data_IF_249160862689
#
_entry.id   IF_249160862689
#
_cell.length_a   1.000
_cell.length_b   1.000
_cell.length_c   1.000
_cell.angle_alpha   90.00
_cell.angle_beta   90.00
_cell.angle_gamma   90.00
#
_symmetry.space_group_name_H-M   'P 1'
#
loop_
_entity.id
_entity.type
_entity.pdbx_description
1 polymer ?
#
# COMPACT_ATOMS: atom_id res chain seq x y z
N UNK A 1 -3.30 15.48 -0.58
CA UNK A 1 -2.53 14.44 -0.97
C UNK A 1 -3.50 12.99 -1.07
N UNK A 2 -3.71 12.35 -1.57
CA UNK A 2 -4.14 11.21 -2.07
C UNK A 2 -3.50 9.67 -1.92
N UNK A 3 -3.28 8.75 -1.67
CA UNK A 3 -2.31 7.65 -1.72
C UNK A 3 -3.80 6.31 -2.12
N UNK A 4 -3.26 5.51 -2.91
CA UNK A 4 -3.83 4.38 -3.37
C UNK A 4 -3.21 3.35 -3.03
N UNK A 5 -3.51 1.69 -3.02
CA UNK A 5 -3.15 0.43 -3.07
C UNK A 5 -4.04 -0.21 -4.01
N UNK A 6 -3.80 -0.47 -5.29
CA UNK A 6 -4.51 -1.27 -5.65
C UNK A 6 -3.81 -2.94 -5.56
N UNK A 7 -4.80 -3.89 -5.31
CA UNK A 7 -4.20 -5.11 -5.31
C UNK A 7 -3.99 -5.80 -6.82
N UNK A 8 -2.50 -6.22 -6.76
CA UNK A 8 -2.22 -6.62 -8.08
C UNK A 8 -1.91 -8.40 -8.18
N UNK A 9 -1.66 -8.95 -7.15
CA UNK A 9 -1.42 -9.92 -6.44
C UNK A 9 -1.81 -10.36 -5.06
N UNK A 10 -2.17 -11.21 -4.44
CA UNK A 10 -2.21 -11.87 -3.20
C UNK A 10 -1.69 -13.23 -3.21
N UNK A 11 -1.11 -13.44 -2.02
CA UNK A 11 -1.22 -15.03 -1.34
C UNK A 11 -1.84 -15.14 0.33
N UNK A 12 -1.33 -16.22 0.86
CA UNK A 12 -1.47 -16.28 2.02
C UNK A 12 -0.41 -15.46 2.55
N UNK A 13 0.47 -15.39 2.39
CA UNK A 13 1.54 -14.60 3.23
C UNK A 13 2.02 -13.70 2.81
N UNK A 14 1.57 -12.59 1.97
CA UNK A 14 1.62 -11.25 1.55
C UNK A 14 0.71 -11.16 0.32
N UNK A 15 0.20 -9.60 0.60
CA UNK A 15 -0.31 -8.84 -0.89
C UNK A 15 0.63 -7.96 -1.67
N UNK A 16 0.50 -8.04 -2.84
CA UNK A 16 0.84 -6.70 -3.64
C UNK A 16 -0.01 -5.86 -3.86
N UNK A 17 0.17 -4.54 -4.06
CA UNK A 17 -0.40 -3.93 -4.23
C UNK A 17 0.58 -2.55 -5.62
N UNK A 18 -0.36 -2.18 -6.06
CA UNK A 18 0.35 -1.23 -7.06
C UNK A 18 -0.31 0.44 -6.28
N UNK A 19 0.88 0.59 -5.94
CA UNK A 19 1.26 2.02 -5.04
C UNK A 19 0.90 3.01 -6.07
N UNK A 20 0.25 4.52 -5.59
CA UNK A 20 0.16 5.24 -6.26
C UNK A 20 -0.01 6.55 -5.27
N UNK A 21 0.12 7.33 -5.75
CA UNK A 21 0.22 8.60 -4.77
C UNK A 21 -0.58 9.87 -5.78
N UNK A 22 -1.58 10.63 -5.71
CA UNK A 22 -2.43 11.72 -6.06
C UNK A 22 -1.79 13.36 -5.63
N UNK A 23 -0.79 13.67 -6.67
CA UNK A 23 -0.13 14.97 -5.98
C UNK A 23 -1.26 16.11 -6.49
N UNK A 24 -1.43 17.06 -6.07
CA UNK A 24 -2.10 18.13 -6.11
C UNK A 24 -1.62 19.18 -7.59
N UNK A 25 0.35 18.93 -7.56
CA UNK A 25 0.63 19.66 -8.33
C UNK A 25 1.20 19.40 -9.81
N UNK A 26 0.74 18.00 -10.33
CA UNK A 26 0.52 16.95 -11.18
C UNK A 26 1.73 16.51 -11.44
N UNK A 27 2.99 16.71 -10.77
CA UNK A 27 4.16 16.40 -10.35
C UNK A 27 3.96 14.74 -11.35
N UNK A 28 5.33 14.17 -11.89
CA UNK A 28 5.35 12.68 -11.33
C UNK A 28 5.52 12.05 -10.07
N UNK A 29 4.86 11.33 -10.22
CA UNK A 29 4.85 10.42 -8.81
C UNK A 29 5.79 9.62 -8.21
N UNK A 30 6.68 10.18 -7.64
CA UNK A 30 8.30 9.26 -7.38
C UNK A 30 8.33 8.50 -6.56
N UNK A 31 7.29 8.21 -6.05
CA UNK A 31 7.17 7.05 -4.66
C UNK A 31 5.96 6.06 -5.16
N UNK A 32 5.73 6.32 -6.42
CA UNK A 32 5.12 5.07 -7.07
C UNK A 32 5.62 3.79 -7.45
N UNK A 33 5.02 2.35 -7.23
CA UNK A 33 5.66 1.17 -7.00
C UNK A 33 4.54 -0.07 -6.69
N UNK A 34 5.44 -1.42 -6.39
CA UNK A 34 4.50 -2.06 -5.69
C UNK A 34 5.08 -2.05 -4.70
N UNK A 35 4.16 -2.11 -3.80
CA UNK A 35 4.25 -2.14 -2.27
C UNK A 35 3.90 -3.74 -1.93
N UNK A 36 4.75 -4.68 -1.48
CA UNK A 36 4.55 -5.68 -0.78
C UNK A 36 3.86 -5.82 1.00
N UNK A 37 2.85 -6.11 1.13
CA UNK A 37 1.92 -6.44 2.83
C UNK A 37 2.18 -7.69 3.04
N UNK A 38 3.12 -7.88 3.90
CA UNK A 38 3.37 -8.93 4.37
C UNK A 38 1.46 -9.46 5.66
N UNK A 39 1.49 -10.71 5.55
CA UNK A 39 0.22 -10.98 6.06
C UNK A 39 0.04 -10.58 7.68
N UNK A 40 1.19 -11.00 8.20
CA UNK A 40 1.57 -11.29 9.98
C UNK A 40 2.20 -9.78 10.66
N UNK A 41 2.67 -9.24 9.46
CA UNK A 41 3.18 -7.82 10.10
C UNK A 41 3.03 -6.97 8.97
N UNK A 42 2.38 -6.01 9.02
CA UNK A 42 2.25 -5.05 7.97
C UNK A 42 3.65 -4.02 8.35
N UNK A 43 4.35 -3.86 9.10
CA UNK A 43 5.12 -3.00 9.60
C UNK A 43 6.58 -3.67 8.64
N UNK A 44 6.64 -4.51 8.29
CA UNK A 44 7.29 -5.05 7.43
C UNK A 44 7.47 -4.80 6.19
N UNK A 45 6.38 -4.29 5.79
CA UNK A 45 5.60 -3.45 4.47
C UNK A 45 7.18 -3.09 3.60
N UNK A 46 7.46 -3.13 2.35
CA UNK A 46 8.30 -2.84 1.39
C UNK A 46 7.80 -2.15 -0.37
N UNK A 47 8.49 -1.13 -0.66
CA UNK A 47 8.13 -1.24 -1.92
C UNK A 47 9.31 -1.96 -2.99
N UNK A 48 8.79 -2.62 -3.71
CA UNK A 48 9.75 -3.47 -4.54
C UNK A 48 10.27 -2.46 -5.75
N UNK A 49 11.87 -2.60 -5.27
CA UNK A 49 13.32 -1.75 -5.82
C UNK A 49 13.60 -0.67 -5.08
N UNK A 50 13.50 -0.36 -3.43
CA UNK A 50 13.74 0.38 -3.17
C UNK A 50 13.65 0.11 -2.13
N UNK A 51 15.17 0.74 -1.37
CA UNK A 51 15.80 0.63 -0.44
C UNK A 51 15.02 1.55 0.98
N UNK A 52 13.87 1.99 0.44
CA UNK A 52 12.92 2.89 1.59
C UNK A 52 11.93 2.95 1.31
N UNK A 53 10.82 3.19 2.32
CA UNK A 53 9.46 2.71 2.39
C UNK A 53 8.86 4.25 2.69
N UNK A 54 8.38 4.75 1.74
CA UNK A 54 7.27 5.93 1.50
C UNK A 54 6.38 6.50 2.76
N UNK A 55 6.31 6.95 3.38
CA UNK A 55 5.31 7.60 4.83
C UNK A 55 3.81 7.00 4.30
N UNK A 56 3.31 7.62 3.09
CA UNK A 56 2.56 7.30 2.40
C UNK A 56 1.69 5.84 2.65
N UNK A 57 2.89 4.69 1.53
CA UNK A 57 2.74 3.49 1.60
C UNK A 57 2.68 2.62 3.18
N UNK A 58 3.16 3.27 3.80
CA UNK A 58 3.07 2.42 5.31
C UNK A 58 1.70 2.58 5.78
N UNK A 59 1.07 4.22 5.06
CA UNK A 59 -0.23 3.95 6.01
C UNK A 59 -1.20 3.12 4.65
N UNK A 60 -1.11 2.83 3.82
CA UNK A 60 -1.85 2.20 3.22
C UNK A 60 -1.70 0.62 3.72
N UNK A 61 -0.17 0.42 3.71
CA UNK A 61 -0.33 -1.15 4.49
C UNK A 61 -0.97 -1.41 5.60
N UNK A 62 -1.05 0.13 6.55
CA UNK A 62 -1.45 -0.44 8.20
C UNK A 62 -3.11 -0.53 7.84
N UNK A 63 -3.78 0.38 6.50
CA UNK A 63 -5.22 0.24 6.39
C UNK A 63 -5.42 -1.13 5.37
N UNK A 64 -4.49 -1.87 4.81
CA UNK A 64 -4.80 -2.80 3.92
C UNK A 64 -5.18 -3.72 5.17
N UNK A 65 -3.93 -4.37 6.34
CA UNK A 65 -4.60 -4.83 7.61
C UNK A 65 -5.15 -4.96 8.11
N UNK A 66 -5.56 -3.95 8.71
CA UNK A 66 -6.86 -3.29 9.30
C UNK A 66 -7.93 -3.86 8.81
N UNK A 67 -7.90 -4.06 7.56
CA UNK A 67 -9.45 -4.54 6.47
C UNK A 67 -9.81 -5.83 6.41
N UNK A 68 -8.19 -6.43 6.29
CA UNK A 68 -7.87 -8.22 5.97
C UNK A 68 -8.22 -8.56 7.75
N UNK A 69 -8.11 -8.15 8.50
CA UNK A 69 -8.40 -8.57 9.98
C UNK A 69 -9.53 -8.00 9.80
N UNK A 70 -10.21 -7.56 9.75
CA UNK A 70 -11.78 -7.51 9.94
C UNK A 70 -12.40 -8.42 9.02
N UNK A 71 -11.93 -8.74 7.83
CA UNK A 71 -12.88 -9.71 6.45
C UNK A 71 -12.16 -10.79 6.50
N UNK A 72 -11.18 -11.13 6.68
CA UNK A 72 -10.24 -12.54 6.85
C UNK A 72 -9.89 -11.99 5.21
N UNK A 73 -10.36 -11.59 4.16
CA UNK A 73 -9.59 -10.89 2.92
C UNK A 73 -8.57 -9.86 2.93
N UNK A 74 -7.81 -10.16 1.41
CA UNK A 74 -7.22 -8.76 1.50
C UNK A 74 -7.79 -7.90 0.31
N UNK A 75 -8.26 -6.71 1.00
CA UNK A 75 -9.05 -5.42 0.13
C UNK A 75 -8.50 -5.60 -1.06
N UNK A 76 -9.16 -5.43 -2.36
CA UNK A 76 -9.35 -5.44 -3.75
C UNK A 76 -8.72 -3.89 -3.97
N UNK A 77 -9.09 -2.66 -3.14
CA UNK A 77 -8.58 -1.50 -3.08
C UNK A 77 -8.60 -0.89 -1.95
N UNK A 78 -7.45 0.21 -1.70
CA UNK A 78 -7.46 1.05 -0.59
C UNK A 78 -7.20 2.06 -0.57
N UNK A 79 -7.75 3.43 -0.19
CA UNK A 79 -7.31 4.37 -0.45
C UNK A 79 -7.04 5.36 1.10
N UNK A 80 -6.37 6.22 1.03
CA UNK A 80 -5.56 6.79 2.30
C UNK A 80 -5.55 8.04 1.57
N UNK A 81 -5.98 9.03 2.76
CA UNK A 81 -6.61 10.66 2.64
C UNK A 81 -5.44 11.21 3.47
N UNK A 82 -4.12 12.35 3.40
CA UNK A 82 -3.99 12.62 4.46
C UNK A 82 -4.36 14.47 4.13
N UNK A 83 -5.13 14.67 5.40
CA UNK A 83 -5.21 16.22 5.66
C UNK A 83 -3.90 16.96 6.03
#
# INVERSE_FOLDING_TARGET
MIFWGHLDAADADAARYRYTEERDDGAPEPDAGILVVPGDDWTACRIDGRDDVPHGAVRVARKVARERDATGEWPERTVWFSC
#
